data_IF_395708041947
#
_entry.id   IF_395708041947
#
_cell.length_a   1.000
_cell.length_b   1.000
_cell.length_c   1.000
_cell.angle_alpha   90.00
_cell.angle_beta   90.00
_cell.angle_gamma   90.00
#
_symmetry.space_group_name_H-M   'P 1'
#
loop_
_entity.id
_entity.type
_entity.pdbx_description
1 polymer ?
#
# COMPACT_ATOMS: atom_id res chain seq x y z
N UNK A 1 1.07 -22.29 24.50
CA UNK A 1 1.82 -21.78 23.91
C UNK A 1 1.19 -21.67 22.09
N UNK A 2 0.93 -22.90 21.97
CA UNK A 2 -0.18 -22.93 20.85
C UNK A 2 -0.81 -21.67 20.11
N UNK A 3 -1.61 -21.27 21.15
CA UNK A 3 -3.03 -20.70 21.33
C UNK A 3 -2.54 -18.91 20.58
N UNK A 4 -1.43 -18.16 21.22
CA UNK A 4 -0.54 -17.43 20.58
C UNK A 4 0.85 -17.49 19.04
N UNK A 5 0.61 -18.45 19.10
CA UNK A 5 1.88 -18.30 17.85
C UNK A 5 1.66 -17.19 17.05
N UNK A 6 0.38 -17.12 16.45
CA UNK A 6 0.31 -15.65 15.56
C UNK A 6 0.37 -14.60 16.09
N UNK A 7 0.39 -14.30 17.04
CA UNK A 7 0.74 -12.96 17.66
C UNK A 7 2.76 -12.79 17.93
N UNK A 8 2.87 -14.41 17.94
CA UNK A 8 4.22 -14.05 17.73
C UNK A 8 4.75 -13.50 16.75
N UNK A 9 4.10 -14.21 15.49
CA UNK A 9 4.77 -13.65 14.18
C UNK A 9 4.02 -12.36 13.96
N UNK A 10 2.92 -11.73 14.28
CA UNK A 10 3.24 -10.19 14.27
C UNK A 10 3.95 -9.77 15.02
N UNK A 11 3.83 -10.00 16.28
CA UNK A 11 5.23 -9.18 16.89
C UNK A 11 6.81 -9.22 15.88
N UNK A 12 7.44 -10.68 15.54
CA UNK A 12 8.47 -10.15 14.75
C UNK A 12 8.46 -9.67 13.54
N UNK A 13 7.39 -9.70 12.75
CA UNK A 13 7.21 -9.13 11.68
C UNK A 13 7.35 -7.49 11.69
N UNK A 14 6.13 -7.22 13.22
CA UNK A 14 6.42 -5.78 13.35
C UNK A 14 7.77 -5.58 13.51
N UNK A 15 8.48 -5.85 14.31
CA UNK A 15 9.95 -5.56 14.65
C UNK A 15 10.80 -5.76 13.43
N UNK A 16 10.61 -6.50 12.66
CA UNK A 16 11.70 -6.48 11.13
C UNK A 16 11.30 -5.09 10.78
N UNK A 17 9.75 -5.24 10.49
CA UNK A 17 9.55 -3.48 9.81
C UNK A 17 10.27 -2.66 10.60
N UNK A 18 10.15 -2.22 11.42
CA UNK A 18 10.62 -1.39 12.25
C UNK A 18 12.51 -1.02 12.40
N UNK A 19 13.05 -2.50 12.25
CA UNK A 19 14.37 -2.58 12.05
C UNK A 19 14.86 -1.70 10.91
N UNK A 20 14.29 -2.66 9.76
CA UNK A 20 14.39 -2.09 8.51
C UNK A 20 14.25 -0.93 8.17
N UNK A 21 13.22 -0.38 8.61
CA UNK A 21 13.07 1.50 8.48
C UNK A 21 14.57 2.25 9.30
N UNK A 22 14.87 1.53 10.29
CA UNK A 22 16.29 2.09 11.42
C UNK A 22 17.67 1.75 10.22
N UNK A 23 17.82 0.59 9.93
CA UNK A 23 19.10 0.08 9.49
C UNK A 23 18.78 0.78 8.07
N UNK A 24 17.79 0.89 6.97
CA UNK A 24 17.91 1.50 6.16
C UNK A 24 18.65 3.23 6.08
N UNK A 25 18.10 3.28 7.40
CA UNK A 25 18.15 5.25 7.42
C UNK A 25 19.97 5.36 8.03
N UNK A 26 20.95 4.07 8.51
CA UNK A 26 22.05 4.00 8.87
C UNK A 26 22.70 3.79 7.94
N UNK A 27 22.30 2.63 6.96
CA UNK A 27 22.89 2.30 5.75
C UNK A 27 23.25 3.36 4.67
N UNK A 28 22.42 3.91 4.37
CA UNK A 28 22.37 5.71 3.52
C UNK A 28 23.10 6.15 4.01
N UNK A 29 23.72 6.65 5.20
CA UNK A 29 24.18 8.02 5.60
C UNK A 29 22.96 9.14 5.66
N UNK A 30 21.87 8.90 5.70
CA UNK A 30 21.08 10.13 5.06
C UNK A 30 20.95 10.74 6.65
N UNK A 31 20.92 11.66 7.18
CA UNK A 31 20.87 12.48 8.31
C UNK A 31 20.74 13.92 7.55
N UNK A 32 19.59 14.63 7.42
CA UNK A 32 18.16 13.72 8.20
C UNK A 32 17.64 13.17 7.19
N UNK A 33 16.72 11.75 7.51
CA UNK A 33 15.95 10.86 6.60
C UNK A 33 15.20 12.03 5.05
N UNK A 34 15.27 11.38 4.50
CA UNK A 34 14.86 11.76 3.44
C UNK A 34 13.39 11.41 3.27
N UNK A 35 11.97 10.94 3.71
CA UNK A 35 10.98 10.69 3.63
C UNK A 35 9.59 11.48 2.54
N UNK A 36 9.83 12.48 2.80
CA UNK A 36 9.36 13.62 1.90
C UNK A 36 9.98 13.55 0.43
N UNK A 37 10.19 12.43 -0.40
CA UNK A 37 11.48 13.14 -1.52
C UNK A 37 10.12 12.42 -2.58
N UNK A 38 10.22 12.53 -3.75
CA UNK A 38 9.29 12.07 -5.20
C UNK A 38 7.94 12.21 -5.10
N UNK A 39 7.23 10.87 -5.18
CA UNK A 39 5.77 10.43 -5.03
C UNK A 39 5.63 10.88 -3.61
N UNK A 40 6.29 10.82 -2.65
CA UNK A 40 6.06 10.97 -0.99
C UNK A 40 5.67 12.44 -1.19
N UNK A 41 6.25 13.59 -1.31
CA UNK A 41 6.09 14.96 -1.85
C UNK A 41 4.84 15.34 -1.90
N UNK A 42 4.37 14.50 -2.73
CA UNK A 42 2.68 15.05 -3.96
C UNK A 42 1.96 14.74 -2.49
N UNK A 43 2.17 13.79 -1.79
CA UNK A 43 1.38 13.34 -0.90
C UNK A 43 0.96 14.24 0.31
N UNK A 44 2.39 14.40 0.74
CA UNK A 44 2.87 15.62 2.18
C UNK A 44 2.52 16.90 2.45
N UNK A 45 2.57 17.47 1.10
CA UNK A 45 3.03 19.04 0.63
C UNK A 45 1.58 19.83 1.45
N UNK A 46 0.81 18.67 1.07
CA UNK A 46 -1.32 19.85 1.59
C UNK A 46 -0.94 19.99 2.96
N UNK A 47 -0.02 19.06 4.04
CA UNK A 47 0.40 19.75 5.36
C UNK A 47 0.76 21.06 5.54
N UNK A 48 2.50 20.52 4.84
CA UNK A 48 3.30 22.24 5.50
C UNK A 48 2.53 23.47 4.47
N UNK A 49 1.98 22.94 2.92
CA UNK A 49 1.41 24.09 2.75
C UNK A 49 0.02 24.60 3.32
N UNK A 50 -0.48 24.01 4.23
CA UNK A 50 -1.92 24.37 4.92
C UNK A 50 -1.75 24.85 6.16
N UNK A 51 -0.75 24.38 7.18
CA UNK A 51 -0.19 24.33 8.40
C UNK A 51 1.09 25.84 8.89
N UNK A 52 1.27 25.70 7.76
CA UNK A 52 2.88 26.40 8.17
C UNK A 52 3.31 27.11 7.30
N UNK A 53 3.02 27.30 5.59
CA UNK A 53 2.81 28.28 4.95
C UNK A 53 2.00 29.11 3.94
N UNK A 54 0.66 28.68 4.73
CA UNK A 54 -0.63 29.29 4.11
C UNK A 54 -0.87 29.27 2.75
N UNK A 55 -0.07 28.58 2.15
CA UNK A 55 0.02 28.75 0.88
C UNK A 55 -0.45 27.63 0.02
N UNK A 56 -1.35 27.33 -0.91
CA UNK A 56 -2.07 25.95 -0.72
C UNK A 56 -2.12 26.23 -2.51
N UNK A 57 -2.48 27.37 -2.96
CA UNK A 57 -2.60 27.82 -4.40
C UNK A 57 -1.69 27.97 -5.01
N UNK A 58 -0.03 28.94 -4.77
CA UNK A 58 0.56 29.26 -5.24
C UNK A 58 1.89 28.01 -5.29
N UNK A 59 2.14 27.82 -3.94
CA UNK A 59 3.07 27.09 -3.37
C UNK A 59 4.86 27.51 -3.53
N UNK A 60 5.10 28.94 -3.28
CA UNK A 60 5.94 29.74 -3.98
C UNK A 60 6.69 29.53 -2.50
N UNK A 61 6.73 28.83 -1.54
CA UNK A 61 7.23 28.33 -0.28
C UNK A 61 8.00 26.70 -0.91
N UNK A 62 8.08 26.48 -1.99
CA UNK A 62 8.46 25.17 -2.55
C UNK A 62 9.97 25.36 -2.79
N UNK A 63 10.12 26.41 -3.52
CA UNK A 63 11.86 26.62 -3.87
C UNK A 63 12.67 26.86 -3.23
N UNK A 64 12.44 27.39 -1.67
CA UNK A 64 13.13 27.93 -0.88
C UNK A 64 13.43 26.25 -0.06
N UNK A 65 12.28 25.44 0.40
CA UNK A 65 12.80 24.52 1.06
C UNK A 65 13.33 23.29 -0.18
N UNK A 66 13.18 23.22 -1.25
CA UNK A 66 13.89 22.19 -2.12
C UNK A 66 15.34 22.69 -2.06
N UNK A 67 15.43 24.04 -2.54
CA UNK A 67 16.97 24.05 -2.04
C UNK A 67 17.89 24.05 -0.96
N UNK A 68 17.20 23.82 0.45
CA UNK A 68 17.40 23.96 1.70
C UNK A 68 17.59 22.05 1.93
N UNK A 69 16.52 21.38 1.46
CA UNK A 69 16.32 20.11 1.84
C UNK A 69 16.31 18.79 0.66
N UNK A 70 16.33 19.37 -0.84
CA UNK A 70 16.56 18.64 -1.84
C UNK A 70 14.98 17.34 -2.07
N UNK A 71 13.95 18.22 -1.96
CA UNK A 71 12.67 17.46 -1.40
C UNK A 71 12.04 16.91 -3.32
N UNK A 72 12.68 17.78 -3.80
CA UNK A 72 11.87 17.34 -5.57
C UNK A 72 12.68 16.18 -6.04
N UNK A 73 14.14 15.83 -5.88
CA UNK A 73 14.57 14.48 -6.67
C UNK A 73 14.83 15.06 -7.82
N UNK A 74 15.77 14.42 -8.24
CA UNK A 74 15.96 14.64 -9.47
C UNK A 74 15.14 14.63 -10.98
N UNK A 75 14.65 15.61 -12.03
CA UNK A 75 14.12 15.49 -13.02
C UNK A 75 12.82 16.64 -13.10
N UNK A 76 12.99 17.53 -11.73
CA UNK A 76 12.32 18.46 -11.89
C UNK A 76 10.86 18.46 -10.82
N UNK A 77 10.07 19.18 -10.79
CA UNK A 77 8.78 19.26 -9.81
C UNK A 77 7.45 19.08 -10.82
N UNK A 78 7.64 17.72 -10.98
CA UNK A 78 6.87 16.90 -11.61
C UNK A 78 5.45 16.22 -10.64
N UNK A 79 5.33 16.55 -9.37
CA UNK A 79 4.30 16.47 -8.10
C UNK A 79 3.45 17.53 -8.45
N UNK A 80 3.66 18.59 -9.30
CA UNK A 80 2.35 19.61 -9.47
C UNK A 80 1.92 19.67 -10.91
N UNK A 81 0.75 20.38 -11.89
CA UNK A 81 0.78 21.27 -12.65
C UNK A 81 0.15 22.57 -12.87
N UNK A 82 1.23 23.60 -13.30
CA UNK A 82 0.99 25.12 -13.60
C UNK A 82 -0.60 25.13 -13.94
N UNK A 83 -0.99 25.98 -13.72
CA UNK A 83 -2.53 26.28 -14.28
C UNK A 83 -2.60 27.54 -14.77
N UNK A 84 -2.99 27.89 -15.77
CA UNK A 84 -3.23 29.39 -16.48
C UNK A 84 -3.53 30.35 -15.58
N UNK A 85 -4.03 30.34 -14.55
CA UNK A 85 -4.67 31.07 -13.25
C UNK A 85 -3.57 31.45 -12.39
N UNK A 86 -2.37 31.28 -12.74
CA UNK A 86 -1.11 31.25 -11.86
C UNK A 86 -0.89 30.39 -10.60
N UNK A 87 -2.23 29.28 -10.48
CA UNK A 87 -2.01 28.71 -9.56
C UNK A 87 -1.11 27.06 -9.80
N UNK A 88 -0.76 26.05 -8.88
CA UNK A 88 -0.17 25.18 -9.47
C UNK A 88 -1.12 24.21 -8.46
N UNK A 89 -1.76 22.97 -9.46
CA UNK A 89 -2.66 22.02 -8.76
C UNK A 89 -1.68 20.67 -8.08
N UNK A 90 -1.75 19.93 -7.43
CA UNK A 90 -1.20 18.92 -7.04
C UNK A 90 -1.44 17.45 -7.84
N UNK A 91 -1.08 16.50 -8.40
CA UNK A 91 -1.26 15.75 -9.01
C UNK A 91 -1.69 14.32 -7.88
N UNK A 92 -1.34 14.74 -6.70
CA UNK A 92 -1.37 13.39 -6.05
C UNK A 92 -2.98 13.90 -5.23
N UNK A 93 -3.33 13.31 -4.67
CA UNK A 93 -4.79 13.68 -4.07
C UNK A 93 -4.32 13.26 -1.91
N UNK A 94 -5.54 13.98 -1.50
CA UNK A 94 -5.23 14.39 -0.05
C UNK A 94 -5.51 13.44 0.61
N UNK A 95 -5.97 12.30 0.32
CA UNK A 95 -5.76 11.20 1.54
C UNK A 95 -4.74 10.54 2.03
N UNK A 96 -3.54 10.54 1.54
CA UNK A 96 -2.55 10.08 2.17
C UNK A 96 -1.86 11.40 3.39
N UNK A 97 -2.14 12.50 2.69
CA UNK A 97 -2.05 13.54 4.18
C UNK A 97 -3.29 13.69 4.99
N UNK A 98 -4.23 13.48 5.14
CA UNK A 98 -5.17 13.12 6.42
C UNK A 98 -4.43 11.99 7.00
N UNK A 99 -3.98 10.83 6.71
CA UNK A 99 -3.09 9.92 7.37
C UNK A 99 -2.02 10.41 7.93
N UNK A 100 -1.34 11.12 7.28
CA UNK A 100 0.06 11.71 7.64
C UNK A 100 -0.08 12.46 9.10
N UNK A 101 -1.56 13.29 9.04
CA UNK A 101 -1.82 14.54 9.55
C UNK A 101 -1.57 14.54 11.16
N UNK A 102 -1.60 13.14 12.37
CA UNK A 102 -1.36 13.44 13.54
C UNK A 102 0.22 13.09 13.39
N UNK A 103 1.06 12.79 12.53
CA UNK A 103 2.52 12.29 12.54
C UNK A 103 3.10 13.86 12.59
N UNK A 104 2.38 14.34 11.20
CA UNK A 104 3.31 16.03 11.17
C UNK A 104 3.12 16.97 12.18
N UNK A 105 1.94 16.62 13.13
CA UNK A 105 1.70 17.34 14.21
C UNK A 105 2.31 16.85 15.52
N UNK A 106 3.11 15.56 15.29
CA UNK A 106 4.23 14.74 16.21
C UNK A 106 5.55 15.44 15.84
N UNK A 107 5.93 15.55 14.65
CA UNK A 107 7.06 16.01 14.15
C UNK A 107 7.18 17.60 14.08
N UNK A 108 6.22 18.15 14.42
CA UNK A 108 6.03 19.64 14.15
C UNK A 108 6.40 20.16 15.97
N UNK A 109 5.80 19.39 16.79
CA UNK A 109 5.92 19.88 18.40
C UNK A 109 7.11 19.15 18.67
N UNK A 110 7.61 18.21 18.31
CA UNK A 110 8.74 17.48 18.52
C UNK A 110 10.30 19.17 17.68
N UNK A 111 9.75 19.26 16.61
CA UNK A 111 10.94 20.09 16.41
C UNK A 111 10.98 21.15 16.80
N UNK A 112 10.17 21.96 17.69
CA UNK A 112 10.35 22.70 18.23
C UNK A 112 10.60 22.91 19.93
N UNK A 113 10.68 21.34 20.12
CA UNK A 113 11.13 21.01 21.46
C UNK A 113 12.61 20.85 21.10
N UNK A 114 12.80 20.10 20.51
CA UNK A 114 14.16 19.58 20.16
C UNK A 114 15.18 20.85 19.54
N UNK A 115 14.95 21.85 18.96
CA UNK A 115 15.21 23.34 18.88
C UNK A 115 15.73 23.13 16.98
N UNK A 116 14.67 22.23 16.70
CA UNK A 116 14.75 22.44 14.74
C UNK A 116 13.99 23.32 14.29
N UNK A 117 14.19 23.85 13.06
CA UNK A 117 13.31 24.47 12.41
C UNK A 117 11.36 24.00 12.14
N UNK A 118 10.66 24.83 12.39
CA UNK A 118 8.97 24.25 12.15
C UNK A 118 8.72 24.78 10.96
N UNK A 119 9.42 24.19 9.88
CA UNK A 119 9.20 24.48 8.48
C UNK A 119 8.49 23.14 7.53
N UNK A 120 8.06 21.76 8.31
CA UNK A 120 7.43 20.96 8.11
C UNK A 120 8.23 19.76 7.09
N UNK A 121 9.69 19.99 7.06
CA UNK A 121 10.59 19.25 6.42
C UNK A 121 12.19 19.10 7.10
N UNK A 122 12.28 19.90 8.15
CA UNK A 122 13.31 19.18 9.28
C UNK A 122 12.92 18.25 9.63
N UNK A 123 14.63 17.56 10.60
CA UNK A 123 14.42 15.87 10.69
C UNK A 123 13.68 15.32 11.72
N UNK A 124 12.74 15.79 12.64
CA UNK A 124 11.18 15.34 13.19
C UNK A 124 10.30 15.47 12.67
N UNK A 125 10.12 16.19 11.59
CA UNK A 125 8.69 15.47 10.60
C UNK A 125 9.44 14.48 9.86
N UNK A 126 10.86 14.23 9.13
CA UNK A 126 10.71 13.48 8.41
C UNK A 126 10.72 11.52 8.60
N UNK A 127 11.54 12.15 10.60
CA UNK A 127 11.18 10.51 11.45
C UNK A 127 9.55 10.46 11.66
N UNK A 128 9.10 11.24 11.69
CA UNK A 128 7.58 10.91 12.29
C UNK A 128 6.61 10.74 10.52
N UNK A 129 6.68 11.09 9.31
CA UNK A 129 6.57 10.91 8.40
C UNK A 129 7.12 9.53 7.58
N UNK A 130 8.15 8.94 8.24
CA UNK A 130 8.54 7.82 8.04
C UNK A 130 7.86 6.67 8.83
N UNK A 131 7.77 6.83 10.30
CA UNK A 131 7.37 6.22 10.64
C UNK A 131 5.74 5.66 10.65
N UNK A 132 5.32 6.78 10.25
CA UNK A 132 3.59 6.71 10.17
C UNK A 132 3.30 5.46 9.39
N UNK A 133 3.94 4.96 8.57
CA UNK A 133 2.88 3.75 7.58
C UNK A 133 3.31 2.61 8.20
N UNK A 134 4.65 2.67 8.68
CA UNK A 134 5.62 1.53 9.93
C UNK A 134 4.14 1.66 11.04
N UNK A 135 3.58 2.25 11.71
CA UNK A 135 2.46 2.26 12.33
C UNK A 135 1.23 1.69 11.80
N UNK A 136 0.95 2.75 11.19
CA UNK A 136 -0.32 1.71 10.62
C UNK A 136 -0.41 0.16 10.00
N UNK A 137 0.45 -0.03 9.82
CA UNK A 137 0.62 -1.32 9.38
C UNK A 137 0.97 -2.33 10.34
N UNK A 138 1.61 -1.95 11.46
CA UNK A 138 1.41 -2.72 12.54
C UNK A 138 -0.31 -3.00 13.03
N UNK A 139 -0.29 -1.84 13.40
CA UNK A 139 -2.35 -1.89 13.77
C UNK A 139 -3.00 -3.08 12.93
N UNK A 140 -2.56 -2.63 11.30
CA UNK A 140 -2.90 -3.53 10.44
C UNK A 140 -3.21 -4.88 10.64
N UNK A 141 -1.88 -5.48 10.77
CA UNK A 141 -0.96 -7.01 11.49
C UNK A 141 -2.06 -7.69 12.43
N UNK A 142 -2.10 -6.60 13.21
CA UNK A 142 -2.70 -7.22 14.55
C UNK A 142 -4.31 -7.28 14.39
N UNK A 143 -4.98 -6.27 13.35
CA UNK A 143 -6.29 -6.17 13.34
C UNK A 143 -6.97 -7.56 12.19
N UNK A 144 -5.32 -7.67 10.75
CA UNK A 144 -5.63 -8.95 10.06
C UNK A 144 -5.32 -10.12 10.42
N UNK A 145 -4.86 -10.19 11.53
CA UNK A 145 -4.43 -11.73 12.23
C UNK A 145 -6.26 -11.54 12.77
N UNK A 146 -6.90 -10.81 13.38
CA UNK A 146 -7.70 -11.03 13.78
C UNK A 146 -9.28 -11.70 12.78
N UNK A 147 -9.18 -11.14 11.84
CA UNK A 147 -9.77 -11.18 10.31
C UNK A 147 -9.32 -12.58 10.03
N UNK A 148 -8.03 -13.09 10.06
CA UNK A 148 -7.87 -14.20 9.69
C UNK A 148 -8.14 -15.61 10.68
N UNK A 149 -8.08 -15.36 11.94
CA UNK A 149 -8.61 -16.32 12.82
C UNK A 149 -9.63 -16.58 13.05
N UNK A 150 -10.90 -15.75 12.55
CA UNK A 150 -12.09 -17.05 12.01
C UNK A 150 -12.38 -17.55 11.05
N UNK A 151 -11.49 -17.80 10.43
CA UNK A 151 -11.50 -18.80 9.07
C UNK A 151 -10.37 -19.84 9.33
N UNK A 152 -9.10 -19.18 10.12
CA UNK A 152 -8.47 -20.44 10.15
C UNK A 152 -7.44 -20.80 11.02
N UNK A 153 -6.99 -21.56 11.53
CA UNK A 153 -6.22 -22.18 12.85
C UNK A 153 -4.68 -21.31 12.64
N UNK A 154 -4.35 -20.89 13.90
CA UNK A 154 -3.20 -21.13 14.41
C UNK A 154 -1.81 -20.27 13.89
N UNK A 155 -1.27 -21.77 13.66
CA UNK A 155 -0.65 -21.71 13.08
C UNK A 155 -1.02 -21.43 11.24
N UNK A 156 -1.63 -21.59 10.40
CA UNK A 156 -1.93 -21.03 9.14
C UNK A 156 -1.89 -19.34 9.42
N UNK A 157 -2.54 -18.75 10.35
CA UNK A 157 -2.41 -17.47 10.36
C UNK A 157 -1.38 -17.25 10.51
N UNK A 158 -0.32 -17.38 11.50
CA UNK A 158 1.02 -17.41 11.52
C UNK A 158 2.01 -16.95 10.57
N UNK A 159 1.65 -18.68 9.43
CA UNK A 159 2.56 -18.55 8.60
C UNK A 159 2.04 -17.05 7.25
N UNK A 160 0.64 -17.03 7.41
CA UNK A 160 0.01 -16.35 6.27
C UNK A 160 0.73 -14.68 6.84
N UNK A 161 0.81 -14.53 7.98
CA UNK A 161 1.26 -13.02 8.07
C UNK A 161 2.67 -13.02 7.57
N UNK A 162 3.58 -14.06 8.24
CA UNK A 162 4.90 -14.14 8.05
C UNK A 162 5.27 -13.97 6.45
N UNK A 163 4.82 -14.43 5.68
CA UNK A 163 5.05 -14.46 4.16
C UNK A 163 4.42 -13.11 3.90
N UNK A 164 3.16 -13.02 3.94
CA UNK A 164 2.60 -12.11 3.13
C UNK A 164 3.22 -10.50 3.43
N UNK A 165 4.50 -10.27 4.29
CA UNK A 165 4.84 -9.15 4.12
C UNK A 165 6.53 -9.12 4.02
N UNK A 166 7.15 -10.77 5.18
CA UNK A 166 8.92 -11.22 4.31
C UNK A 166 8.76 -11.30 3.47
N UNK A 167 8.01 -12.16 2.76
CA UNK A 167 8.50 -13.05 1.27
C UNK A 167 7.38 -12.15 0.35
N UNK A 168 7.10 -11.10 0.26
CA UNK A 168 6.51 -10.05 -0.49
C UNK A 168 7.33 -8.84 -0.55
N UNK A 169 7.32 -7.73 -1.56
CA UNK A 169 7.41 -6.39 -1.46
C UNK A 169 6.76 -5.44 -0.56
N UNK A 170 6.11 -5.95 0.43
CA UNK A 170 5.10 -5.06 1.18
C UNK A 170 6.47 -4.56 2.44
N UNK A 171 7.95 -5.50 2.47
CA UNK A 171 8.47 -4.91 3.43
C UNK A 171 9.10 -3.41 2.84
N UNK A 172 9.26 -3.57 1.23
CA UNK A 172 10.25 -2.33 0.28
C UNK A 172 8.98 -1.41 0.87
N UNK A 173 7.76 -1.31 0.47
CA UNK A 173 6.96 0.21 0.61
C UNK A 173 6.33 0.19 1.80
N UNK A 174 6.81 -0.50 2.81
CA UNK A 174 6.25 -0.35 4.14
C UNK A 174 7.25 0.43 5.13
N UNK A 175 8.34 -0.32 5.17
CA UNK A 175 9.75 0.06 5.73
C UNK A 175 10.40 1.21 4.56
N UNK A 176 10.59 1.01 3.94
CA UNK A 176 11.64 2.02 3.29
C UNK A 176 10.79 2.83 2.03
N UNK A 177 10.88 2.72 1.10
CA UNK A 177 10.20 3.40 -0.24
C UNK A 177 8.64 4.00 0.62
N UNK A 178 8.10 4.52 1.70
CA UNK A 178 7.05 3.86 2.32
C UNK A 178 6.04 4.99 3.06
N UNK A 179 6.73 6.74 2.17
CA UNK A 179 5.78 7.36 2.93
C UNK A 179 4.58 8.05 1.56
N UNK A 180 4.76 6.99 0.65
CA UNK A 180 3.68 6.62 -0.87
C UNK A 180 2.39 6.23 0.24
N UNK A 181 0.90 6.11 -0.44
CA UNK A 181 -0.14 5.53 -0.57
C UNK A 181 -0.37 3.90 -0.32
N UNK A 182 0.95 3.18 -0.70
CA UNK A 182 0.61 1.09 -0.42
C UNK A 182 0.55 1.46 1.01
N UNK A 183 1.28 1.96 2.07
CA UNK A 183 1.10 1.53 3.44
C UNK A 183 0.40 1.95 4.36
N UNK A 184 -0.42 3.15 3.79
CA UNK A 184 -1.50 3.44 4.48
C UNK A 184 -2.91 2.82 4.07
N UNK A 185 -3.00 2.42 2.65
CA UNK A 185 -4.03 1.78 2.38
C UNK A 185 -4.44 -0.05 2.64
N UNK A 186 -2.78 -0.70 2.59
CA UNK A 186 -3.08 -1.85 3.47
C UNK A 186 -3.78 -1.98 4.59
N UNK A 187 -3.39 -0.39 5.41
CA UNK A 187 -4.35 -0.76 6.51
C UNK A 187 -5.60 -0.46 6.28
N UNK A 188 -5.77 0.41 5.61
CA UNK A 188 -7.63 0.99 5.46
C UNK A 188 -7.84 -0.35 4.90
N UNK A 189 -7.29 -1.07 3.68
CA UNK A 189 -7.90 -2.74 3.52
C UNK A 189 -8.03 -3.75 5.00
N UNK A 190 -6.94 -4.08 5.60
CA UNK A 190 -7.32 -4.33 6.53
C UNK A 190 -8.05 -3.86 7.27
N UNK A 191 -8.56 -3.02 7.97
CA UNK A 191 -9.85 -2.40 8.59
C UNK A 191 -10.79 -2.29 7.88
N UNK A 192 -11.87 -2.59 6.48
CA UNK A 192 -12.62 -2.24 5.84
C UNK A 192 -12.96 -4.56 6.02
N UNK A 193 -12.16 -4.76 5.78
CA UNK A 193 -12.44 -6.38 6.32
C UNK A 193 -12.80 -6.52 7.42
N UNK A 194 -12.40 -6.45 8.58
CA UNK A 194 -12.99 -6.09 10.24
C UNK A 194 -14.27 -5.65 9.94
N UNK A 195 -13.91 -4.68 9.40
CA UNK A 195 -15.60 -3.82 9.55
C UNK A 195 -16.44 -4.17 9.03
N UNK A 196 -16.03 -4.90 8.15
CA UNK A 196 -17.19 -5.68 7.09
C UNK A 196 -17.68 -7.32 7.68
N UNK A 197 -16.86 -7.94 8.60
CA UNK A 197 -16.84 -8.93 8.89
C UNK A 197 -18.15 -8.23 10.28
N UNK A 198 -17.67 -7.60 10.99
CA UNK A 198 -18.01 -7.29 11.75
C UNK A 198 -19.91 -6.69 11.61
N UNK A 199 -19.66 -5.93 10.97
CA UNK A 199 -21.29 -5.53 9.98
C UNK A 199 -22.70 -6.67 9.58
N UNK A 200 -21.60 -7.62 9.09
CA UNK A 200 -22.32 -8.73 8.85
C UNK A 200 -22.71 -9.52 9.90
N UNK A 201 -22.29 -10.07 10.84
CA UNK A 201 -22.62 -10.73 12.13
C UNK A 201 -23.09 -9.87 12.91
N UNK A 202 -23.10 -8.79 12.87
CA UNK A 202 -24.15 -8.07 14.26
C UNK A 202 -23.98 -6.44 13.64
N UNK A 203 -25.58 -6.04 12.79
CA UNK A 203 -25.29 -5.04 12.28
C UNK A 203 -25.38 -3.52 13.28
N UNK A 204 -24.40 -3.20 12.70
CA UNK A 204 -24.21 -1.48 14.43
C UNK A 204 -23.85 -0.41 12.96
N UNK A 205 -24.44 0.73 13.04
CA UNK A 205 -24.46 1.96 12.66
C UNK A 205 -22.68 1.80 12.70
N UNK A 206 -21.74 2.13 13.97
CA UNK A 206 -20.71 2.33 13.90
C UNK A 206 -19.93 1.62 12.83
N UNK A 207 -19.87 0.53 12.66
CA UNK A 207 -19.37 -0.18 11.81
C UNK A 207 -19.82 -0.07 9.84
N UNK A 208 -21.35 0.80 9.62
CA UNK A 208 -21.03 0.71 8.89
C UNK A 208 -20.49 2.65 8.29
N UNK A 209 -20.52 3.33 9.35
CA UNK A 209 -19.78 4.56 9.55
C UNK A 209 -18.62 4.14 9.38
N UNK A 210 -17.62 3.08 9.50
CA UNK A 210 -16.17 2.97 9.35
C UNK A 210 -15.89 2.22 8.35
N UNK A 211 -16.83 1.75 7.58
CA UNK A 211 -16.78 0.88 6.20
C UNK A 211 -16.83 2.42 5.00
N UNK A 212 -17.84 2.95 5.46
CA UNK A 212 -17.45 4.25 4.54
C UNK A 212 -17.37 5.12 4.65
N UNK A 213 -16.70 5.54 5.90
CA UNK A 213 -15.12 6.71 6.16
C UNK A 213 -13.55 5.69 5.06
N UNK A 214 -13.63 4.94 5.94
CA UNK A 214 -12.78 4.03 5.05
C UNK A 214 -12.53 3.97 3.13
N UNK A 215 -13.50 3.57 2.96
CA UNK A 215 -13.84 3.71 1.28
C UNK A 215 -13.71 4.74 0.87
N UNK A 216 -14.23 6.21 1.06
CA UNK A 216 -13.81 7.51 1.05
C UNK A 216 -12.51 7.75 1.16
N UNK A 217 -11.64 7.84 2.37
CA UNK A 217 -10.37 8.17 2.66
C UNK A 217 -9.53 7.17 1.47
N UNK A 218 -9.55 5.57 1.26
CA UNK A 218 -8.91 5.47 0.23
C UNK A 218 -9.48 5.66 -1.26
N UNK A 219 -10.24 6.16 -1.58
CA UNK A 219 -10.67 7.15 -2.63
C UNK A 219 -10.11 8.46 -2.80
N UNK A 220 -9.91 8.90 -1.84
CA UNK A 220 -9.06 10.09 -2.15
C UNK A 220 -7.74 9.70 -1.42
N UNK A 221 -7.13 8.50 -1.12
CA UNK A 221 -5.53 8.32 -1.36
C UNK A 221 -5.16 7.86 -3.17
N UNK A 222 -6.41 7.33 -3.36
CA UNK A 222 -6.07 6.95 -4.77
C UNK A 222 -7.87 6.67 -5.12
N UNK A 223 -8.28 7.10 -6.39
CA UNK A 223 -9.31 6.88 -7.06
C UNK A 223 -9.61 5.70 -7.29
N UNK A 224 -8.71 4.74 -7.79
CA UNK A 224 -8.90 3.18 -8.47
C UNK A 224 -9.41 2.46 -7.19
N UNK A 225 -9.17 2.43 -5.65
CA UNK A 225 -9.65 2.47 -4.98
C UNK A 225 -10.91 2.32 -4.39
N UNK A 226 -11.76 2.57 -5.05
CA UNK A 226 -13.30 2.98 -5.21
C UNK A 226 -13.55 1.22 -5.88
N UNK A 227 -12.58 0.61 -5.97
CA UNK A 227 -13.39 -1.03 -5.58
C UNK A 227 -12.87 -1.68 -4.73
N UNK A 228 -12.67 -1.01 -3.37
CA UNK A 228 -13.04 -1.60 -1.95
C UNK A 228 -14.49 -1.85 -1.70
N UNK A 229 -15.27 -1.12 -2.34
CA UNK A 229 -16.74 -1.09 -1.98
C UNK A 229 -17.29 -2.63 -2.56
N UNK A 230 -16.26 -3.25 -3.36
CA UNK A 230 -17.07 -4.88 -3.68
C UNK A 230 -16.76 -5.53 -2.59
N UNK A 231 -15.89 -5.21 -1.66
CA UNK A 231 -15.78 -6.12 -0.17
C UNK A 231 -17.24 -5.67 0.76
N UNK A 232 -17.44 -5.06 1.28
CA UNK A 232 -18.62 -5.46 1.65
C UNK A 232 -20.10 -5.90 1.08
N UNK A 233 -19.93 -5.24 -0.40
CA UNK A 233 -21.25 -5.05 -1.20
C UNK A 233 -21.21 -6.79 -1.55
N UNK A 234 -20.15 -7.48 -1.66
CA UNK A 234 -20.51 -9.10 -2.29
C UNK A 234 -19.64 -10.06 -1.12
N UNK A 235 -19.62 -9.69 0.27
CA UNK A 235 -19.94 -10.20 1.44
C UNK A 235 -20.84 -11.34 1.67
N UNK A 236 -20.38 -12.17 1.88
CA UNK A 236 -21.86 -13.21 2.11
C UNK A 236 -23.32 -13.42 0.65
N UNK A 237 -22.47 -13.54 -0.05
CA UNK A 237 -23.21 -13.32 -1.44
C UNK A 237 -22.70 -14.97 -2.37
N UNK A 238 -22.51 -15.99 -1.43
CA UNK A 238 -21.68 -17.04 -2.08
C UNK A 238 -22.80 -17.71 -2.85
N UNK A 239 -24.50 -17.86 -2.22
CA UNK A 239 -25.01 -18.49 -2.80
C UNK A 239 -26.12 -17.73 -3.47
N UNK A 240 -27.28 -18.26 -3.64
CA UNK A 240 -28.99 -17.11 -3.98
C UNK A 240 -29.37 -17.80 -2.43
N UNK A 241 -29.51 -18.24 -1.69
CA UNK A 241 -29.96 -18.19 -0.34
C UNK A 241 -29.47 -17.23 0.65
N UNK A 242 -27.67 -17.01 0.65
CA UNK A 242 -26.64 -16.11 1.00
C UNK A 242 -27.46 -14.98 0.51
N UNK A 243 -27.60 -14.71 -0.50
CA UNK A 243 -27.38 -13.21 -0.98
C UNK A 243 -28.86 -12.81 -0.62
N UNK A 244 -29.71 -13.66 -0.66
CA UNK A 244 -31.29 -13.14 -0.48
C UNK A 244 -31.26 -13.06 1.10
N UNK A 245 -30.59 -13.17 2.08
CA UNK A 245 -30.47 -13.13 3.48
C UNK A 245 -29.49 -11.37 3.39
N UNK A 246 -28.87 -11.63 2.99
CA UNK A 246 -27.73 -10.58 2.97
C UNK A 246 -28.50 -9.15 2.68
N UNK A 247 -29.33 -9.56 1.54
CA UNK A 247 -29.50 -8.38 1.08
C UNK A 247 -31.61 -8.01 1.56
N UNK A 248 -31.46 -8.53 3.00
CA UNK A 248 -32.84 -8.56 3.46
C UNK A 248 -32.61 -7.78 4.41
N UNK A 249 -30.76 -7.72 5.27
CA UNK A 249 -30.56 -7.35 6.15
C UNK A 249 -30.14 -6.28 5.94
N UNK A 250 -29.40 -5.66 4.18
CA UNK A 250 -29.24 -4.82 4.11
C UNK A 250 -30.29 -3.70 4.14
N UNK A 251 -31.53 -4.20 3.44
CA UNK A 251 -32.74 -3.60 3.74
C UNK A 251 -33.43 -3.30 4.93
N UNK A 252 -33.09 -3.99 5.90
CA UNK A 252 -33.76 -3.69 7.28
C UNK A 252 -33.13 -2.71 8.13
N UNK A 253 -31.67 -2.63 7.53
CA UNK A 253 -30.51 -1.37 7.93
C UNK A 253 -30.94 -0.63 6.91
N UNK A 254 -31.00 -0.29 6.49
CA UNK A 254 -31.08 1.37 5.25
C UNK A 254 -30.43 2.43 5.66
N UNK A 255 -30.34 2.95 6.95
CA UNK A 255 -30.45 3.79 7.64
C UNK A 255 -28.97 3.83 8.03
N UNK A 256 -28.61 2.45 8.15
CA UNK A 256 -26.76 2.34 7.99
C UNK A 256 -26.03 2.57 6.69
N UNK A 257 -26.69 2.62 5.55
CA UNK A 257 -26.31 2.37 4.63
C UNK A 257 -25.93 4.18 4.50
N UNK A 258 -27.16 4.98 4.63
CA UNK A 258 -27.12 6.62 4.39
C UNK A 258 -25.76 7.12 5.17
N UNK A 259 -25.73 6.44 6.21
CA UNK A 259 -24.18 6.62 7.19
C UNK A 259 -23.01 6.66 7.25
N UNK A 260 -23.07 5.41 6.14
CA UNK A 260 -21.59 4.97 5.73
C UNK A 260 -21.42 5.69 4.09
N UNK A 261 -22.40 6.04 3.65
CA UNK A 261 -22.80 7.78 2.17
C UNK A 261 -21.76 8.52 3.06
N UNK A 262 -22.67 9.32 4.17
CA UNK A 262 -22.62 10.18 4.50
C UNK A 262 -20.80 10.30 5.24
N UNK A 263 -21.08 9.08 5.52
CA UNK A 263 -19.12 9.13 5.80
C UNK A 263 -18.12 9.12 5.15
N UNK A 264 -18.17 8.28 3.88
CA UNK A 264 -17.54 8.28 3.11
C UNK A 264 -17.30 10.00 2.28
N UNK A 265 -18.40 10.65 2.11
CA UNK A 265 -18.13 11.91 1.55
C UNK A 265 -16.88 13.10 2.86
N UNK A 266 -17.13 12.45 3.77
CA UNK A 266 -16.47 13.03 4.95
C UNK A 266 -14.64 13.50 4.48
N UNK A 267 -13.91 12.51 3.92
CA UNK A 267 -12.92 12.49 4.23
C UNK A 267 -12.46 12.93 2.26
N UNK A 268 -13.23 13.12 1.58
CA UNK A 268 -13.64 13.70 0.39
C UNK A 268 -13.43 15.21 -0.16
N UNK A 269 -14.50 15.78 0.97
CA UNK A 269 -14.30 16.71 1.29
C UNK A 269 -13.41 17.77 0.87
N UNK A 270 -12.41 17.73 1.90
CA UNK A 270 -11.35 18.64 1.46
C UNK A 270 -10.20 18.42 -0.08
N UNK A 271 -10.65 17.21 -0.33
CA UNK A 271 -10.25 17.54 -1.77
C UNK A 271 -11.03 18.15 -2.84
N UNK A 272 -12.36 18.06 -2.77
CA UNK A 272 -13.53 18.91 -3.40
C UNK A 272 -13.12 20.82 -2.91
N UNK A 273 -13.13 20.86 -1.90
CA UNK A 273 -12.58 22.47 -1.41
C UNK A 273 -11.05 22.40 -2.21
N UNK A 274 -10.33 22.01 -1.90
CA UNK A 274 -8.79 21.91 -2.59
C UNK A 274 -8.91 22.69 -3.89
N UNK A 275 -9.64 21.53 -4.71
CA UNK A 275 -9.61 21.62 -6.38
C UNK A 275 -10.62 22.95 -6.79
N UNK A 276 -11.84 23.29 -5.66
CA UNK A 276 -12.43 24.32 -6.06
C UNK A 276 -11.47 25.92 -5.73
N UNK A 277 -10.70 25.69 -4.64
CA UNK A 277 -9.28 26.89 -4.23
C UNK A 277 -8.40 26.80 -5.15
N UNK A 278 -8.12 26.41 -5.91
CA UNK A 278 -7.09 26.33 -6.52
C UNK A 278 -7.23 25.92 -8.04
N UNK A 279 -7.94 25.48 -8.54
CA UNK A 279 -7.96 25.71 -10.11
C UNK A 279 -9.87 26.27 -10.60
N UNK A 280 -10.42 26.56 -9.19
CA UNK A 280 -12.09 26.83 -9.51
C UNK A 280 -13.02 26.03 -9.99
N UNK A 281 -12.86 24.58 -9.89
CA UNK A 281 -13.71 23.67 -10.51
C UNK A 281 -13.56 22.62 -9.43
N UNK A 282 -14.96 22.10 -9.27
CA UNK A 282 -15.12 21.32 -8.36
C UNK A 282 -14.32 19.35 -8.69
N UNK A 283 -13.93 19.55 -9.57
CA UNK A 283 -13.70 18.14 -9.46
C UNK A 283 -12.58 19.14 -11.01
N UNK A 284 -11.31 17.85 -11.00
CA UNK A 284 -10.08 18.41 -11.68
C UNK A 284 -9.30 16.95 -12.04
N UNK A 285 -9.12 17.03 -13.25
CA UNK A 285 -8.22 16.06 -14.57
C UNK A 285 -6.66 16.35 -14.04
N UNK A 286 -6.33 15.11 -13.12
CA UNK A 286 -4.67 15.32 -12.94
C UNK A 286 -3.99 15.04 -13.92
N UNK A 287 -4.86 13.84 -15.16
CA UNK A 287 -3.87 13.37 -16.73
C UNK A 287 -3.40 12.13 -16.43
N UNK A 288 -3.87 11.07 -15.28
CA UNK A 288 -3.98 9.53 -15.35
C UNK A 288 -4.90 8.70 -16.22
N UNK A 289 -3.67 8.12 -17.02
CA UNK A 289 -4.50 7.17 -18.09
C UNK A 289 -3.81 5.54 -17.91
N UNK A 290 -5.56 5.30 -18.35
CA UNK A 290 -5.68 3.74 -18.48
C UNK A 290 -6.00 2.96 -19.74
N UNK A 291 -4.84 2.28 -19.86
CA UNK A 291 -4.98 1.09 -21.34
C UNK A 291 -5.82 -0.05 -21.21
N UNK A 292 -7.12 0.34 -20.69
CA UNK A 292 -7.71 -0.86 -20.42
C UNK A 292 -8.43 -2.02 -21.70
N UNK A 293 -7.98 -1.64 -22.95
CA UNK A 293 -7.89 -2.76 -23.96
C UNK A 293 -6.81 -3.26 -24.35
N UNK A 294 -5.64 -2.91 -23.74
CA UNK A 294 -3.95 -3.35 -24.01
C UNK A 294 -3.44 -3.02 -23.08
N UNK A 295 -3.99 -3.82 -21.65
CA UNK A 295 -3.12 -4.05 -20.78
C UNK A 295 -1.94 -4.74 -20.54
N UNK A 296 -0.55 -3.71 -19.80
CA UNK A 296 0.35 -4.18 -19.98
C UNK A 296 0.62 -5.42 -18.89
N UNK A 297 0.47 -6.60 -19.87
CA UNK A 297 0.88 -7.77 -18.63
C UNK A 297 2.62 -8.22 -17.95
N UNK A 298 3.15 -7.25 -18.73
CA UNK A 298 4.81 -7.16 -18.25
C UNK A 298 4.58 -6.76 -16.66
N UNK A 299 3.73 -6.42 -16.25
CA UNK A 299 3.64 -5.88 -14.76
C UNK A 299 3.53 -7.31 -13.94
N UNK A 300 3.32 -8.35 -14.60
CA UNK A 300 2.50 -9.59 -14.13
C UNK A 300 4.37 -10.47 -14.23
N UNK A 301 4.44 -10.63 -15.27
CA UNK A 301 5.61 -11.71 -16.01
C UNK A 301 6.95 -11.12 -16.36
N UNK A 302 6.93 -9.55 -16.70
CA UNK A 302 8.27 -9.09 -17.26
C UNK A 302 9.43 -9.24 -16.31
N UNK A 303 10.77 -8.86 -17.10
CA UNK A 303 12.21 -9.10 -16.32
C UNK A 303 12.31 -7.91 -15.92
N UNK A 304 11.57 -6.55 -15.93
CA UNK A 304 11.65 -5.34 -15.48
C UNK A 304 11.13 -5.24 -13.73
N UNK A 305 9.61 -5.91 -13.71
CA UNK A 305 8.58 -5.28 -12.69
C UNK A 305 8.30 -6.43 -12.20
N UNK A 306 8.26 -7.56 -13.23
CA UNK A 306 7.11 -8.82 -13.23
C UNK A 306 6.91 -9.16 -11.77
N UNK A 307 5.36 -9.11 -11.50
CA UNK A 307 5.04 -9.52 -9.61
C UNK A 307 5.33 -10.96 -9.28
N UNK A 308 5.03 -11.59 -10.17
CA UNK A 308 5.38 -13.03 -10.00
C UNK A 308 6.94 -13.49 -10.21
N UNK A 309 7.48 -12.76 -10.62
CA UNK A 309 9.06 -12.79 -10.81
C UNK A 309 10.09 -12.47 -9.95
N UNK A 310 9.26 -11.66 -9.20
CA UNK A 310 10.09 -10.92 -8.02
C UNK A 310 9.93 -11.09 -6.67
N UNK A 311 8.40 -11.15 -6.69
CA UNK A 311 7.75 -12.13 -5.17
C UNK A 311 6.48 -13.01 -5.72
N UNK A 312 7.47 -14.39 -5.54
CA UNK A 312 6.71 -15.35 -6.79
C UNK A 312 5.93 -16.15 -5.59
N UNK A 313 6.21 -15.86 -4.16
CA UNK A 313 4.99 -16.32 -3.17
C UNK A 313 3.48 -15.81 -3.54
N UNK A 314 3.19 -14.93 -4.50
CA UNK A 314 1.90 -14.24 -5.03
C UNK A 314 1.08 -14.89 -6.04
N UNK A 315 1.92 -16.21 -6.28
CA UNK A 315 1.42 -17.26 -7.18
C UNK A 315 0.45 -17.81 -6.38
N UNK A 316 0.93 -18.09 -5.22
CA UNK A 316 -0.15 -18.82 -3.97
C UNK A 316 -1.34 -17.84 -3.67
N UNK A 317 -0.73 -16.94 -3.61
CA UNK A 317 -2.02 -15.73 -3.64
C UNK A 317 -3.16 -16.07 -4.17
N UNK A 318 -2.91 -16.33 -5.85
CA UNK A 318 -3.65 -16.27 -6.83
C UNK A 318 -4.54 -17.93 -7.09
N UNK A 319 -3.41 -19.12 -6.61
CA UNK A 319 -3.50 -20.23 -6.43
C UNK A 319 -4.82 -20.86 -5.56
N UNK A 320 -4.82 -19.48 -4.33
CA UNK A 320 -5.75 -19.47 -3.74
C UNK A 320 -7.50 -19.20 -3.78
N UNK A 321 -7.50 -18.42 -4.98
CA UNK A 321 -8.46 -18.21 -5.24
C UNK A 321 -9.39 -19.10 -5.57
N UNK A 322 -9.17 -20.49 -5.77
CA UNK A 322 -9.40 -21.83 -6.43
C UNK A 322 -9.68 -22.39 -5.04
N UNK A 323 -9.27 -22.49 -4.02
CA UNK A 323 -9.90 -23.16 -2.99
C UNK A 323 -10.73 -21.77 -2.43
N UNK A 324 -11.51 -20.89 -2.70
CA UNK A 324 -12.50 -21.07 -1.75
C UNK A 324 -13.56 -21.47 -1.69
N UNK A 325 -14.27 -22.37 -2.05
CA UNK A 325 -15.74 -22.84 -2.09
C UNK A 325 -16.16 -22.68 -0.50
N UNK A 326 -17.35 -22.36 -1.08
CA UNK A 326 -18.16 -22.32 0.12
C UNK A 326 -17.89 -20.81 1.71
N UNK A 327 -16.72 -20.32 0.91
CA UNK A 327 -16.23 -19.28 2.00
C UNK A 327 -16.73 -17.67 2.14
N UNK A 328 -17.88 -17.38 2.62
CA UNK A 328 -18.15 -15.85 3.32
C UNK A 328 -17.54 -14.88 1.81
N UNK A 329 -16.34 -15.51 2.26
CA UNK A 329 -15.72 -14.02 1.45
C UNK A 329 -15.62 -14.01 -0.08
N UNK A 330 -15.82 -15.47 -0.65
CA UNK A 330 -15.51 -15.73 -2.00
C UNK A 330 -15.34 -15.10 -2.96
N UNK A 331 -16.99 -14.11 -3.27
CA UNK A 331 -17.05 -13.39 -4.46
C UNK A 331 -16.65 -12.15 -3.89
N UNK A 332 -16.44 -11.32 -3.12
CA UNK A 332 -16.26 -10.14 -2.41
C UNK A 332 -14.24 -10.47 -3.28
N UNK A 333 -13.91 -11.68 -2.49
CA UNK A 333 -12.09 -11.15 -2.90
C UNK A 333 -11.89 -11.45 -4.53
N UNK A 334 -12.70 -12.53 -5.06
CA UNK A 334 -12.31 -12.63 -6.28
C UNK A 334 -12.70 -11.51 -7.21
N UNK A 335 -13.95 -10.91 -7.15
CA UNK A 335 -14.41 -9.75 -7.68
C UNK A 335 -13.23 -8.70 -7.58
N UNK A 336 -12.78 -8.37 -6.35
CA UNK A 336 -11.75 -7.17 -5.64
C UNK A 336 -10.58 -7.30 -6.35
N UNK A 337 -10.21 -8.90 -6.53
CA UNK A 337 -8.79 -9.33 -6.84
C UNK A 337 -8.68 -9.06 -8.52
N UNK A 338 -9.93 -9.69 -9.66
CA UNK A 338 -9.69 -9.54 -10.79
C UNK A 338 -9.75 -8.18 -11.17
N UNK A 339 -10.31 -6.86 -10.20
CA UNK A 339 -11.01 -5.44 -10.49
C UNK A 339 -9.39 -4.79 -10.36
N UNK A 340 -8.70 -5.27 -9.51
CA UNK A 340 -7.51 -4.61 -9.16
C UNK A 340 -6.54 -4.85 -9.96
N UNK A 341 -6.09 -6.38 -10.18
CA UNK A 341 -5.18 -7.11 -11.20
C UNK A 341 -5.26 -6.55 -12.63
N UNK A 342 -6.46 -6.10 -12.89
CA UNK A 342 -6.64 -5.24 -14.51
C UNK A 342 -6.69 -3.54 -14.22
N UNK A 343 -7.26 -3.22 -13.58
CA UNK A 343 -6.98 -1.73 -12.85
C UNK A 343 -5.25 -1.51 -12.95
N UNK A 344 -4.61 -2.32 -12.22
CA UNK A 344 -2.88 -2.07 -12.62
C UNK A 344 -2.72 -2.28 -13.51
N UNK A 345 -2.67 -3.43 -13.97
CA UNK A 345 -1.97 -3.88 -15.25
C UNK A 345 -2.97 -2.52 -16.50
N UNK A 346 -3.82 -2.10 -16.63
CA UNK A 346 -4.01 -1.36 -17.23
C UNK A 346 -3.55 0.43 -17.68
N UNK A 347 -2.94 0.31 -16.16
CA UNK A 347 -2.39 2.07 -16.34
C UNK A 347 -0.70 2.15 -16.87
N UNK A 348 -1.08 2.91 -17.85
CA UNK A 348 -0.64 3.59 -19.14
C UNK A 348 0.65 3.61 -18.60
N UNK A 349 1.65 4.36 -17.52
CA UNK A 349 2.39 4.51 -16.95
C UNK A 349 2.96 2.74 -16.06
N UNK A 350 3.03 2.00 -16.50
CA UNK A 350 2.96 0.45 -16.51
C UNK A 350 3.91 0.54 -15.38
N UNK A 351 5.26 1.02 -15.94
CA UNK A 351 6.48 0.69 -15.15
C UNK A 351 6.56 1.01 -13.34
N UNK A 352 5.22 1.87 -13.30
CA UNK A 352 5.42 2.99 -12.03
C UNK A 352 6.51 3.36 -11.35
N UNK A 353 7.11 4.60 -12.42
CA UNK A 353 8.48 4.94 -11.91
C UNK A 353 9.78 4.18 -11.29
N UNK A 354 10.24 4.55 -10.34
CA UNK A 354 11.36 3.86 -10.38
C UNK A 354 11.14 2.82 -8.84
N UNK A 355 11.02 1.34 -8.94
CA UNK A 355 9.94 0.25 -8.13
C UNK A 355 10.64 -1.06 -8.29
N UNK A 356 10.52 -1.72 -6.73
CA UNK A 356 10.64 -3.16 -6.64
C UNK A 356 10.01 -4.06 -6.84
N UNK A 357 9.52 -4.52 -7.81
CA UNK A 357 8.03 -5.69 -8.37
C UNK A 357 6.97 -4.65 -8.23
N UNK A 358 6.18 -5.02 -8.76
CA UNK A 358 4.74 -4.42 -8.69
C UNK A 358 4.07 -3.21 -7.38
N UNK A 359 4.69 -2.30 -7.43
CA UNK A 359 4.34 -1.66 -5.52
C UNK A 359 2.70 -1.48 -6.18
N UNK A 360 1.79 -1.24 -7.26
CA UNK A 360 0.64 -0.95 -6.87
C UNK A 360 -0.10 -1.47 -6.32
N UNK A 361 0.37 -3.17 -6.36
CA UNK A 361 0.25 -4.55 -6.04
C UNK A 361 0.02 -4.23 -4.29
N UNK A 362 0.59 -3.79 -3.65
CA UNK A 362 1.23 -3.83 -1.97
C UNK A 362 -0.16 -3.91 -0.83
N UNK A 363 -0.79 -2.98 -1.37
CA UNK A 363 -1.75 -2.41 -0.44
C UNK A 363 -3.12 -3.47 -0.54
N UNK A 364 -3.23 -4.37 -1.77
CA UNK A 364 -4.10 -5.24 -1.74
C UNK A 364 -4.03 -6.63 -1.11
N UNK A 365 -2.55 -6.59 -0.54
CA UNK A 365 -2.25 -7.84 -0.01
C UNK A 365 -3.28 -8.39 1.47
N UNK A 366 -3.86 -7.64 2.27
CA UNK A 366 -4.98 -7.65 3.17
C UNK A 366 -5.43 -8.83 2.60
N UNK A 367 -6.45 -8.38 1.68
CA UNK A 367 -7.52 -9.43 1.21
C UNK A 367 -6.75 -10.42 0.50
N UNK A 368 -5.92 -10.62 -0.40
CA UNK A 368 -5.17 -11.86 -0.80
C UNK A 368 -4.34 -12.38 0.68
N UNK A 369 -4.56 -12.14 1.29
CA UNK A 369 -4.46 -13.06 2.72
C UNK A 369 -5.27 -13.94 3.14
N UNK A 370 -6.59 -13.90 2.43
CA UNK A 370 -7.67 -14.75 2.86
C UNK A 370 -7.28 -15.81 1.92
N UNK A 371 -7.34 -15.88 0.73
CA UNK A 371 -6.88 -16.96 -0.87
C UNK A 371 -5.73 -17.63 -0.09
N UNK A 372 -4.95 -16.97 0.25
CA UNK A 372 -2.99 -17.40 0.47
C UNK A 372 -3.61 -18.48 1.90
N UNK A 373 -4.23 -18.21 3.16
CA UNK A 373 -3.89 -18.67 4.16
C UNK A 373 -4.83 -19.75 3.87
N UNK A 374 -5.92 -19.83 2.75
CA UNK A 374 -6.63 -21.59 2.15
C UNK A 374 -5.93 -22.14 1.65
N UNK A 375 -4.33 -21.52 1.07
CA UNK A 375 -3.44 -22.22 0.50
C UNK A 375 -2.69 -23.30 1.64
N UNK A 376 -2.28 -22.16 2.73
CA UNK A 376 -1.45 -22.47 3.96
C UNK A 376 -2.09 -23.55 4.41
N UNK A 377 -3.51 -23.55 5.33
CA UNK A 377 -4.38 -24.35 5.78
C UNK A 377 -4.25 -25.74 5.12
N UNK A 378 -4.32 -25.84 3.70
CA UNK A 378 -4.64 -27.11 3.23
C UNK A 378 -3.04 -27.59 3.31
N UNK A 379 -2.03 -27.09 2.42
CA UNK A 379 -1.23 -27.53 2.50
C UNK A 379 -0.74 -28.35 3.89
N UNK A 380 -0.56 -27.00 4.94
CA UNK A 380 -0.31 -28.28 6.63
C UNK A 380 -1.28 -29.23 7.25
N UNK A 381 -2.43 -29.32 6.37
CA UNK A 381 -3.33 -30.18 7.09
C UNK A 381 -2.81 -31.39 6.30
N UNK A 382 -2.08 -31.62 5.55
CA UNK A 382 -1.47 -32.99 4.53
C UNK A 382 -0.17 -33.00 4.77
N UNK A 383 0.60 -34.03 4.58
CA UNK A 383 1.82 -34.24 4.04
C UNK A 383 2.59 -33.17 2.94
N UNK A 384 1.74 -32.21 2.01
CA UNK A 384 2.34 -31.40 1.48
C UNK A 384 3.02 -30.48 2.28
N UNK A 385 2.78 -30.15 3.60
CA UNK A 385 3.41 -29.28 4.65
C UNK A 385 5.13 -29.71 4.39
N UNK A 386 5.81 -30.78 4.53
CA UNK A 386 7.14 -30.86 4.01
C UNK A 386 8.19 -30.86 2.66
N UNK A 387 7.18 -30.16 1.89
CA UNK A 387 7.65 -29.46 0.58
C UNK A 387 7.29 -28.12 0.47
N UNK A 388 6.08 -27.57 1.26
CA UNK A 388 5.78 -26.16 1.09
C UNK A 388 6.19 -25.42 2.74
N UNK A 389 6.77 -26.21 3.70
CA UNK A 389 7.41 -25.30 4.24
C UNK A 389 8.72 -24.83 4.04
N UNK A 390 9.76 -25.47 3.39
CA UNK A 390 10.93 -25.09 3.21
C UNK A 390 10.79 -24.24 1.66
N UNK A 391 9.87 -24.62 0.74
CA UNK A 391 9.49 -23.77 -0.05
C UNK A 391 9.40 -22.18 0.39
N UNK A 392 8.59 -21.85 1.12
CA UNK A 392 8.15 -20.55 1.98
C UNK A 392 9.30 -20.37 2.55
N UNK A 393 10.23 -21.43 3.34
CA UNK A 393 11.39 -20.53 3.82
C UNK A 393 11.92 -19.76 2.67
N UNK A 394 12.36 -20.75 1.49
CA UNK A 394 13.35 -20.07 0.33
C UNK A 394 12.60 -19.14 0.07
N UNK A 395 10.87 -19.00 -0.42
CA UNK A 395 10.89 -17.81 -0.54
C UNK A 395 10.96 -16.81 -0.34
N UNK A 396 10.85 -16.39 1.20
CA UNK A 396 11.30 -15.48 2.13
C UNK A 396 12.56 -14.77 1.95
N UNK A 397 13.66 -15.98 1.84
CA UNK A 397 15.13 -15.96 1.90
C UNK A 397 15.09 -14.89 0.51
N UNK A 398 14.93 -15.48 -0.65
CA UNK A 398 15.06 -14.92 -1.87
C UNK A 398 14.19 -13.37 -1.78
N UNK A 399 12.69 -12.92 -1.34
CA UNK A 399 12.61 -11.94 -1.15
C UNK A 399 13.61 -10.72 -0.57
N UNK A 400 13.66 -11.42 0.72
CA UNK A 400 14.78 -10.57 1.55
C UNK A 400 16.53 -10.18 1.18
N UNK A 401 17.07 -10.99 0.56
CA UNK A 401 17.72 -10.92 -0.48
C UNK A 401 17.79 -10.03 -1.59
N UNK A 402 16.68 -10.08 -2.33
CA UNK A 402 16.52 -9.41 -3.05
C UNK A 402 16.38 -7.85 -2.76
N UNK A 403 15.68 -7.50 -1.98
CA UNK A 403 15.36 -5.94 -1.16
C UNK A 403 16.86 -5.97 -0.39
N UNK A 404 17.49 -6.60 -0.48
CA UNK A 404 18.81 -5.87 0.23
C UNK A 404 19.33 -5.85 -1.17
N UNK A 405 19.47 -6.70 -2.61
CA UNK A 405 20.27 -6.05 -3.57
C UNK A 405 19.89 -4.59 -4.19
N UNK A 406 18.30 -4.51 -3.95
CA UNK A 406 17.75 -3.33 -4.77
C UNK A 406 17.94 -2.09 -3.75
N UNK A 407 17.98 -2.31 -2.62
CA UNK A 407 18.71 -1.05 -1.49
C UNK A 407 19.98 -0.96 -1.83
N UNK A 408 20.55 -1.80 -1.96
CA UNK A 408 22.38 -1.42 -2.70
C UNK A 408 22.17 -1.26 -4.09
N UNK A 409 21.31 -0.62 -5.03
CA UNK A 409 21.30 -0.66 -6.71
C UNK A 409 21.72 -1.81 -7.15
N UNK A 410 22.11 -3.00 -6.76
CA UNK A 410 22.26 -4.02 -7.65
C UNK A 410 20.93 -4.67 -8.45
N UNK A 411 19.86 -4.63 -8.14
CA UNK A 411 18.79 -4.98 -8.24
C UNK A 411 18.10 -3.56 -8.86
N UNK A 412 18.65 -2.94 -10.15
CA UNK A 412 18.23 -1.52 -10.78
C UNK A 412 17.12 -1.37 -10.63
N UNK A 413 15.87 -0.10 -10.59
CA UNK A 413 15.27 0.57 -10.21
C UNK A 413 14.12 0.87 -11.33
N UNK A 414 15.35 0.73 -12.68
CA UNK A 414 14.32 0.34 -13.86
C UNK A 414 14.94 -0.24 -15.27
N UNK A 415 16.69 -0.41 -15.44
CA UNK A 415 17.25 -1.02 -16.04
C UNK A 415 17.45 -2.45 -16.16
N UNK A 416 15.88 -2.87 -15.83
CA UNK A 416 16.05 -4.70 -15.08
C UNK A 416 15.86 -5.85 -16.42
N UNK A 417 16.04 -6.26 -16.42
CA UNK A 417 15.69 -7.50 -17.56
C UNK A 417 15.85 -9.19 -17.36
N UNK A 418 15.67 -10.04 -17.85
CA UNK A 418 15.96 -11.52 -17.63
C UNK A 418 17.20 -11.94 -17.84
N UNK A 419 17.77 -10.96 -18.51
CA UNK A 419 19.51 -11.54 -19.00
C UNK A 419 20.33 -10.95 -17.27
N UNK A 420 20.08 -9.67 -17.17
CA UNK A 420 20.20 -9.47 -15.89
C UNK A 420 19.91 -10.41 -14.25
N UNK A 421 18.55 -10.02 -14.70
CA UNK A 421 18.13 -10.82 -13.61
C UNK A 421 18.65 -11.99 -12.92
N UNK A 422 19.13 -13.40 -14.03
CA UNK A 422 19.26 -14.54 -13.91
C UNK A 422 20.87 -14.42 -13.61
N UNK A 423 21.82 -13.18 -14.10
CA UNK A 423 23.19 -12.90 -13.64
C UNK A 423 23.30 -12.48 -12.25
N UNK A 424 22.36 -11.83 -11.13
CA UNK A 424 21.99 -11.28 -10.25
C UNK A 424 21.43 -12.45 -9.56
N UNK A 425 20.78 -13.12 -9.98
CA UNK A 425 19.74 -13.96 -8.70
C UNK A 425 20.86 -14.65 -7.75
N UNK A 426 20.39 -14.64 -6.38
CA UNK A 426 20.64 -14.69 -5.11
C UNK A 426 22.46 -14.76 -5.65
N UNK A 427 22.98 -13.87 -6.58
CA UNK A 427 24.67 -13.83 -6.96
C UNK A 427 25.12 -12.47 -5.41
N UNK A 428 25.84 -13.08 -4.49
CA UNK A 428 26.42 -11.79 -3.52
C UNK A 428 27.35 -11.15 -3.91
N UNK A 429 27.73 -11.97 -5.19
CA UNK A 429 29.31 -11.08 -5.96
C UNK A 429 29.36 -10.64 -7.50
N UNK A 430 28.03 -9.67 -7.45
CA UNK A 430 27.91 -8.88 -8.80
C UNK A 430 29.22 -7.85 -9.45
N UNK A 431 29.12 -8.60 -10.81
CA UNK A 431 30.51 -7.70 -11.54
C UNK A 431 30.04 -6.46 -12.32
N UNK A 432 31.17 -6.02 -12.66
CA UNK A 432 31.19 -4.96 -13.89
C UNK A 432 30.54 -5.51 -15.16
N UNK A 433 31.21 -7.17 -15.25
CA UNK A 433 30.21 -7.70 -16.76
C UNK A 433 28.55 -8.42 -16.52
N UNK A 434 28.61 -8.57 -15.55
CA UNK A 434 27.37 -8.57 -14.60
C UNK A 434 26.39 -7.66 -15.00
N UNK A 435 26.66 -6.74 -15.18
CA UNK A 435 26.15 -5.07 -14.42
C UNK A 435 26.01 -4.45 -16.29
N UNK A 436 26.57 -5.02 -17.47
CA UNK A 436 26.82 -4.69 -18.53
C UNK A 436 25.44 -5.62 -19.27
N UNK A 437 25.04 -6.47 -18.46
CA UNK A 437 23.83 -6.84 -19.20
C UNK A 437 22.25 -6.30 -18.75
N UNK A 438 22.57 -4.91 -18.10
CA UNK A 438 21.42 -4.17 -17.93
C UNK A 438 20.97 -3.88 -18.94
N UNK A 439 19.62 -3.75 -19.01
CA UNK A 439 18.72 -2.83 -20.52
C UNK A 439 19.15 -1.18 -20.61
N UNK A 440 18.74 -0.89 -21.53
CA UNK A 440 19.08 0.47 -21.41
C UNK A 440 18.86 1.57 -20.50
N UNK A 441 18.86 2.60 -20.25
CA UNK A 441 18.59 3.68 -19.67
C UNK A 441 17.02 4.27 -20.58
N UNK A 442 15.77 4.35 -19.40
CA UNK A 442 14.41 4.98 -20.22
C UNK A 442 14.57 6.32 -20.56
N UNK A 443 14.80 6.92 -21.62
CA UNK A 443 14.38 8.45 -21.75
C UNK A 443 13.05 8.68 -21.09
#
# INVERSE_FOLDING_TARGET
>A
MRQRISLFAVILVSTVLIWTRLDYSEMRGWSPIKATQWDALGYYQYLPATFIFHDIKRQDWLAPIDSAYHVVGTGGLYQVMDLDNGNRATKYLCGVAQMQLPFFFIGHWSAGMLGHPQDGFSPPYQWAIAFSPVFYCILALFLLRRVLKRFFSEATVALTLLLLVLATNAVQYISVDNAQSHGYLFALYALVLWATIKWHEVPRIRHAVVIGAIIGLAMVARPTEAIMLFIPLLWNTGSKAEAKVKWAQVRAHRTHIAWAMGAAFLPVLPQLVYWKVVTGSWVFDVGSKWDFLLPHFRVLFGGEKGWFIYTPVTVLFIAGLFLMRGRPWRKSVLTFTLLNLWIVIAWHDWHYGGSYSARALVQSYPVLALPFAAVAERALATRWKYVFLPLCAYLLAVNLFQIKQYNNGVLHYDRMNFAYYRAIYLNPHVTEEDRKLMGPVRN
#
